data_IF_445291205819
#
_entry.id   IF_445291205819
#
_cell.length_a   1.000
_cell.length_b   1.000
_cell.length_c   1.000
_cell.angle_alpha   90.00
_cell.angle_beta   90.00
_cell.angle_gamma   90.00
#
_symmetry.space_group_name_H-M   'P 1'
#
loop_
_entity.id
_entity.type
_entity.pdbx_description
1 polymer ?
#
# COMPACT_ATOMS: atom_id res chain seq x y z
N UNK A 1 14.85 10.64 -24.66
CA UNK A 1 14.54 10.44 -23.01
C UNK A 1 13.62 11.25 -22.80
N UNK A 2 12.91 10.82 -21.47
CA UNK A 2 11.63 11.71 -20.70
C UNK A 2 12.64 12.56 -19.46
N UNK A 3 12.36 13.11 -19.35
CA UNK A 3 13.16 14.06 -18.07
C UNK A 3 12.94 13.56 -16.96
N UNK A 4 13.90 13.08 -15.73
CA UNK A 4 12.91 13.13 -14.58
C UNK A 4 12.66 14.29 -13.91
N UNK A 5 11.88 14.44 -13.09
CA UNK A 5 11.14 15.80 -12.56
C UNK A 5 11.31 15.52 -11.14
N UNK A 6 11.62 15.92 -10.42
CA UNK A 6 10.61 16.15 -8.83
C UNK A 6 9.61 16.48 -8.65
N UNK A 7 8.89 15.41 -7.98
CA UNK A 7 6.94 15.67 -7.59
C UNK A 7 7.26 15.92 -6.18
N UNK A 8 7.58 15.54 -5.23
CA UNK A 8 7.97 15.63 -3.70
C UNK A 8 8.94 16.04 -3.24
N UNK A 9 9.01 16.27 -1.77
CA UNK A 9 10.32 16.19 -0.88
C UNK A 9 9.59 15.84 0.23
N UNK A 10 10.81 15.85 1.24
CA UNK A 10 10.05 15.62 2.87
C UNK A 10 9.32 14.47 3.06
N UNK A 11 9.45 13.48 3.02
CA UNK A 11 8.84 12.17 3.22
C UNK A 11 10.13 11.46 3.75
N UNK A 12 10.45 11.29 4.83
CA UNK A 12 11.64 10.75 5.19
C UNK A 12 12.70 9.86 4.82
N UNK A 13 11.63 8.52 4.40
CA UNK A 13 12.10 7.24 3.49
C UNK A 13 10.83 6.16 2.83
N UNK A 14 10.75 7.34 1.67
CA UNK A 14 9.71 6.77 0.67
C UNK A 14 9.93 5.61 0.48
N UNK A 15 8.94 4.67 0.16
CA UNK A 15 9.39 3.11 0.03
C UNK A 15 7.99 2.68 -1.01
N UNK A 16 6.81 1.69 -0.80
CA UNK A 16 5.94 1.86 -1.21
C UNK A 16 5.15 3.00 -1.96
N UNK A 17 4.74 2.44 -2.62
CA UNK A 17 4.14 3.27 -3.62
C UNK A 17 2.83 2.62 -4.32
N UNK A 18 1.77 2.94 -4.33
CA UNK A 18 0.51 2.51 -5.07
C UNK A 18 -0.31 3.42 -5.29
N UNK A 19 -1.45 3.39 -5.80
CA UNK A 19 -2.66 3.89 -6.65
C UNK A 19 -3.99 3.30 -5.88
N UNK A 20 -4.79 4.18 -5.33
CA UNK A 20 -6.48 3.95 -5.21
C UNK A 20 -6.62 3.27 -6.51
N UNK A 21 -7.34 2.29 -6.65
CA UNK A 21 -7.88 1.28 -7.31
C UNK A 21 -8.47 1.70 -8.89
N UNK A 22 -9.29 3.14 -8.47
CA UNK A 22 -9.98 4.52 -9.27
C UNK A 22 -8.82 5.40 -9.69
N UNK A 23 -7.38 4.69 -9.27
CA UNK A 23 -6.46 5.78 -9.97
C UNK A 23 -6.39 6.99 -9.27
N UNK A 24 -7.53 7.45 -8.47
CA UNK A 24 -7.26 9.27 -8.26
C UNK A 24 -6.37 9.54 -7.11
N UNK A 25 -6.15 8.95 -5.99
CA UNK A 25 -4.87 8.87 -5.23
C UNK A 25 -3.68 8.03 -5.33
N UNK A 26 -2.17 8.34 -5.09
CA UNK A 26 -0.89 8.07 -4.99
C UNK A 26 -0.97 7.72 -3.46
N UNK A 27 -0.87 6.99 -3.20
CA UNK A 27 -0.22 6.54 -1.70
C UNK A 27 1.40 6.26 -1.73
N UNK A 28 2.22 6.68 -0.77
CA UNK A 28 3.40 6.79 -0.60
C UNK A 28 3.39 6.17 0.92
N UNK A 29 4.33 4.82 1.32
CA UNK A 29 4.88 4.77 2.23
C UNK A 29 6.11 5.21 3.14
N UNK A 30 6.29 6.20 4.23
CA UNK A 30 7.14 6.36 4.61
C UNK A 30 8.14 5.36 5.64
N UNK A 31 9.03 4.54 5.43
CA UNK A 31 9.35 3.18 6.76
C UNK A 31 9.68 3.89 7.45
N UNK A 32 10.13 5.21 7.64
CA UNK A 32 10.73 5.41 8.71
C UNK A 32 9.33 6.34 9.84
N UNK A 33 8.41 6.88 9.12
CA UNK A 33 7.25 7.19 9.97
C UNK A 33 6.49 6.67 10.01
N UNK A 34 5.27 6.99 10.52
CA UNK A 34 3.91 6.59 11.45
C UNK A 34 3.21 6.72 10.27
N UNK A 35 2.99 7.66 9.46
CA UNK A 35 2.09 8.03 8.22
C UNK A 35 2.27 7.14 6.62
N UNK A 36 1.79 6.57 5.66
CA UNK A 36 1.45 6.51 4.88
C UNK A 36 1.41 8.24 3.98
N UNK A 37 1.51 8.50 2.89
CA UNK A 37 1.10 10.46 2.53
C UNK A 37 0.57 9.69 1.37
N UNK A 38 -1.07 10.72 1.01
CA UNK A 38 -1.51 10.40 -0.13
C UNK A 38 -1.39 11.80 -0.55
N UNK A 39 -1.54 11.83 -1.80
CA UNK A 39 -1.14 12.79 -3.18
C UNK A 39 -2.78 12.94 -4.24
N UNK A 40 -3.47 13.92 -4.66
CA UNK A 40 -4.67 13.40 -5.46
C UNK A 40 -3.41 13.58 -6.77
N UNK A 41 -4.08 12.87 -7.67
CA UNK A 41 -3.22 12.80 -9.06
C UNK A 41 -4.19 13.52 -10.06
N UNK A 42 -4.29 14.71 -10.79
CA UNK A 42 -4.80 15.13 -11.47
C UNK A 42 -4.41 14.46 -12.91
N UNK A 43 -5.27 15.27 -13.96
CA UNK A 43 -5.19 14.78 -15.15
C UNK A 43 -4.46 14.85 -15.90
N UNK A 44 -3.21 15.77 -15.79
CA UNK A 44 -2.05 15.83 -16.74
C UNK A 44 -0.65 14.72 -15.96
N UNK A 45 -0.92 14.23 -14.68
CA UNK A 45 -0.33 13.42 -14.13
C UNK A 45 -0.05 14.06 -12.53
N UNK A 46 0.49 15.17 -12.94
CA UNK A 46 0.67 15.96 -11.76
C UNK A 46 0.58 15.35 -10.54
N UNK A 47 1.03 15.88 -9.23
CA UNK A 47 0.69 15.69 -7.75
C UNK A 47 0.38 17.08 -7.09
N UNK A 48 -0.92 16.57 -6.20
CA UNK A 48 -1.06 17.87 -5.57
C UNK A 48 -2.04 17.38 -4.25
N UNK A 49 -2.16 18.17 -3.17
CA UNK A 49 -3.08 17.97 -2.24
C UNK A 49 -2.45 16.61 -0.87
N UNK A 50 -0.81 16.80 -0.95
CA UNK A 50 -0.12 15.84 0.09
C UNK A 50 -0.79 16.25 1.47
N UNK A 51 -1.23 15.36 1.84
CA UNK A 51 -1.21 14.61 3.19
C UNK A 51 -0.97 13.23 3.87
N UNK A 52 -0.64 13.63 5.11
CA UNK A 52 -0.66 12.13 5.91
C UNK A 52 -1.75 11.54 5.84
N UNK A 53 -2.07 10.03 5.38
CA UNK A 53 -2.72 9.62 5.12
C UNK A 53 -2.65 7.84 5.58
N UNK A 54 -3.04 7.34 6.62
CA UNK A 54 -3.15 6.13 6.97
C UNK A 54 -2.39 6.09 8.20
N UNK A 55 -2.63 6.01 9.63
CA UNK A 55 -1.53 5.92 10.65
C UNK A 55 -1.29 4.16 10.96
N UNK A 56 0.19 4.23 10.52
CA UNK A 56 0.18 2.48 10.90
C UNK A 56 0.61 2.36 12.19
N UNK A 57 0.14 1.06 12.55
CA UNK A 57 0.85 0.85 14.13
C UNK A 57 1.70 -0.09 14.19
N UNK A 58 2.44 0.61 14.96
CA UNK A 58 4.06 0.04 15.57
C UNK A 58 3.75 -0.26 17.18
N UNK A 59 4.58 -1.02 17.50
CA UNK A 59 4.33 -1.20 18.88
C UNK A 59 5.52 -0.08 19.65
N UNK A 60 6.93 -0.38 20.25
CA UNK A 60 7.55 0.47 20.94
C UNK A 60 8.84 0.74 20.06
N UNK A 61 8.85 0.45 18.88
CA UNK A 61 9.63 0.90 18.04
C UNK A 61 8.67 2.79 17.30
N UNK A 62 9.89 3.89 16.93
CA UNK A 62 9.30 4.70 16.48
C UNK A 62 9.12 4.69 14.50
N UNK A 63 9.75 3.69 14.16
CA UNK A 63 9.99 3.34 12.51
C UNK A 63 8.80 2.14 12.61
N UNK A 64 8.48 2.62 11.43
CA UNK A 64 6.89 1.53 11.14
C UNK A 64 7.67 0.21 10.30
N UNK A 65 8.78 0.33 9.89
CA UNK A 65 9.47 -0.31 8.57
C UNK A 65 8.27 -0.87 7.31
N UNK A 66 7.43 0.49 6.99
CA UNK A 66 6.74 0.68 5.84
C UNK A 66 7.64 0.26 4.47
N UNK A 67 7.04 -0.38 3.92
CA UNK A 67 7.67 -1.15 2.51
C UNK A 67 6.43 -1.25 1.44
N UNK A 68 6.61 -2.30 0.81
CA UNK A 68 5.47 -3.17 -0.37
C UNK A 68 4.05 -2.75 -0.07
N UNK A 69 3.42 -2.26 -1.33
CA UNK A 69 2.06 -1.98 -1.03
C UNK A 69 1.13 -2.68 -2.17
N UNK A 70 -0.31 -3.26 -1.56
CA UNK A 70 -1.32 -3.80 -2.75
C UNK A 70 -2.40 -3.11 -2.31
N UNK A 71 -3.24 -2.83 -3.20
CA UNK A 71 -4.87 -2.72 -3.26
C UNK A 71 -5.85 -3.89 -3.79
N UNK A 72 -6.93 -3.31 -3.27
CA UNK A 72 -7.78 -5.07 -3.96
C UNK A 72 -9.38 -4.22 -4.11
N UNK A 73 -10.05 -4.81 -5.29
CA UNK A 73 -11.39 -4.27 -5.35
C UNK A 73 -12.38 -4.03 -4.87
N UNK A 74 -12.25 -3.87 -3.57
CA UNK A 74 -13.11 -3.26 -2.39
C UNK A 74 -12.11 -1.75 -2.03
N UNK A 75 -11.20 -1.56 -2.43
CA UNK A 75 -10.55 -0.74 -2.41
C UNK A 75 -9.39 -0.41 -0.80
N UNK A 76 -9.57 -1.45 -0.45
CA UNK A 76 -8.39 -1.96 0.64
C UNK A 76 -6.82 -1.91 0.18
N UNK A 77 -6.42 -1.08 1.29
CA UNK A 77 -4.86 -1.26 1.16
C UNK A 77 -3.78 -1.44 1.63
N UNK A 78 -3.02 -2.13 1.48
CA UNK A 78 -2.15 -3.15 2.35
C UNK A 78 -0.86 -2.70 2.03
N UNK A 79 -0.57 -2.81 3.52
CA UNK A 79 1.02 -2.19 3.56
C UNK A 79 1.89 -3.48 4.25
N UNK A 80 3.02 -3.64 3.98
CA UNK A 80 3.53 -4.49 4.70
C UNK A 80 4.67 -3.85 5.81
N UNK A 81 4.44 -3.87 7.01
CA UNK A 81 5.24 -3.52 7.92
C UNK A 81 6.22 -4.38 8.92
N UNK A 82 6.68 -4.10 9.66
CA UNK A 82 7.45 -4.71 10.77
C UNK A 82 6.47 -5.48 11.65
N UNK A 83 5.41 -4.72 11.98
CA UNK A 83 3.74 -5.78 12.72
C UNK A 83 3.59 -7.03 11.73
N UNK A 84 3.37 -6.63 9.86
CA UNK A 84 2.51 -7.53 9.43
C UNK A 84 2.01 -7.02 8.62
N UNK A 85 1.51 -6.98 7.58
CA UNK A 85 0.27 -6.59 6.57
C UNK A 85 -0.44 -5.71 7.23
N UNK A 86 -0.49 -4.78 7.20
CA UNK A 86 -1.38 -3.48 7.96
C UNK A 86 -2.64 -3.42 6.78
N UNK A 87 -3.47 -3.53 7.05
CA UNK A 87 -4.26 -3.92 5.96
C UNK A 87 -5.38 -2.23 6.31
N UNK A 88 -5.60 -1.29 5.38
CA UNK A 88 -6.63 -0.30 5.96
C UNK A 88 -7.84 -0.40 4.84
N UNK A 89 -8.93 -0.23 5.34
CA UNK A 89 -10.09 0.50 4.86
C UNK A 89 -9.93 1.49 3.97
N UNK A 90 -10.73 1.95 2.96
CA UNK A 90 -11.13 3.04 2.37
C UNK A 90 -10.84 4.70 2.72
N UNK A 91 -11.32 4.83 3.70
CA UNK A 91 -10.69 5.87 4.73
C UNK A 91 -9.25 6.23 4.88
N UNK A 92 -8.75 5.21 5.29
CA UNK A 92 -7.26 5.02 5.41
C UNK A 92 -7.02 4.14 7.20
N UNK A 93 -8.13 3.85 7.61
CA UNK A 93 -7.72 3.21 8.99
C UNK A 93 -7.26 2.13 8.76
N UNK A 94 -6.83 1.57 10.03
CA UNK A 94 -6.31 -0.25 9.92
C UNK A 94 -7.40 -0.77 10.55
N UNK A 95 -7.70 -1.58 9.70
CA UNK A 95 -8.41 -2.44 10.22
C UNK A 95 -8.20 -3.97 10.83
N UNK A 96 -7.57 -4.36 10.28
CA UNK A 96 -6.72 -5.37 10.66
C UNK A 96 -4.97 -5.80 10.31
N UNK A 97 -4.33 -6.48 11.20
CA UNK A 97 -2.85 -6.94 10.61
C UNK A 97 -3.04 -8.11 10.48
N UNK A 98 -2.10 -8.72 9.40
CA UNK A 98 -1.78 -10.18 8.93
C UNK A 98 -0.58 -10.54 8.86
N UNK A 99 -0.13 -11.56 9.89
CA UNK A 99 0.97 -12.11 10.93
C UNK A 99 1.65 -12.19 9.68
N UNK A 100 3.10 -11.89 9.85
CA UNK A 100 4.18 -12.10 9.45
C UNK A 100 4.41 -13.69 9.40
N UNK A 101 4.59 -14.24 8.33
CA UNK A 101 5.19 -15.67 8.19
C UNK A 101 6.01 -16.18 8.27
N UNK A 102 7.13 -15.35 9.30
CA UNK A 102 8.39 -15.40 9.49
C UNK A 102 9.23 -14.40 10.26
N UNK A 103 9.90 -14.42 11.25
CA UNK A 103 10.71 -13.58 12.02
C UNK A 103 11.70 -12.77 11.39
N UNK A 104 10.94 -12.21 9.83
CA UNK A 104 11.78 -11.54 9.09
C UNK A 104 11.88 -9.92 8.77
N UNK A 105 12.36 -9.64 7.73
CA UNK A 105 12.07 -8.45 6.94
C UNK A 105 10.74 -8.40 6.06
N UNK A 106 9.56 -8.32 6.25
CA UNK A 106 8.80 -8.10 5.26
C UNK A 106 8.68 -7.16 4.03
N UNK A 107 8.88 -7.15 3.04
CA UNK A 107 9.56 -6.09 2.15
C UNK A 107 8.44 -5.89 0.94
N UNK A 108 7.45 -6.92 0.61
CA UNK A 108 6.44 -6.70 -0.41
C UNK A 108 5.74 -6.99 -0.51
N UNK A 109 4.24 -7.10 -0.54
CA UNK A 109 3.05 -7.57 -1.05
C UNK A 109 2.53 -7.52 -2.16
N UNK A 110 1.82 -8.63 -2.74
CA UNK A 110 1.61 -8.22 -4.53
C UNK A 110 0.21 -9.68 -4.65
N UNK A 111 -1.04 -9.07 -5.46
CA UNK A 111 -1.58 -9.95 -5.62
C UNK A 111 -1.76 -10.29 -7.11
N UNK A 112 -2.00 -12.00 -7.17
CA UNK A 112 -1.50 -12.63 -8.52
C UNK A 112 -2.68 -14.25 -8.30
N UNK A 113 -2.25 -14.82 -9.40
CA UNK A 113 -3.23 -15.99 -9.44
C UNK A 113 -3.80 -15.56 -10.68
N UNK A 114 -4.88 -16.98 -11.30
CA UNK A 114 -5.80 -16.10 -12.39
C UNK A 114 -6.76 -15.68 -11.80
N UNK A 115 -7.05 -15.47 -10.43
CA UNK A 115 -8.03 -14.89 -9.97
C UNK A 115 -8.05 -13.74 -9.29
N UNK A 116 -6.67 -13.46 -9.06
CA UNK A 116 -6.22 -12.19 -8.54
C UNK A 116 -6.43 -12.38 -6.58
N UNK A 117 -7.01 -13.42 -6.16
CA UNK A 117 -6.83 -13.58 -4.82
C UNK A 117 -5.71 -14.71 -4.36
N UNK A 118 -4.82 -14.79 -4.68
CA UNK A 118 -3.28 -14.99 -4.40
C UNK A 118 -2.67 -14.24 -4.07
N UNK A 119 -2.73 -13.70 -2.65
CA UNK A 119 -1.53 -12.82 -1.98
C UNK A 119 -0.19 -13.43 -2.08
N UNK A 120 0.74 -12.44 -2.20
CA UNK A 120 2.21 -12.82 -2.53
C UNK A 120 2.64 -12.44 -1.50
N UNK A 121 3.99 -12.67 -0.87
CA UNK A 121 4.61 -11.72 0.02
C UNK A 121 6.28 -11.76 0.30
N UNK A 122 7.64 -11.20 -0.08
CA UNK A 122 8.65 -11.21 0.12
C UNK A 122 8.89 -11.17 1.75
N UNK A 123 9.34 -12.15 2.22
CA UNK A 123 9.75 -12.15 3.48
C UNK A 123 11.37 -12.67 3.99
N UNK A 124 12.07 -12.12 3.90
CA UNK A 124 13.61 -12.38 3.96
C UNK A 124 14.08 -12.73 3.00
N UNK A 125 14.56 -14.23 3.00
CA UNK A 125 15.15 -14.93 1.58
C UNK A 125 13.93 -15.79 0.89
N UNK A 126 12.66 -15.62 1.36
CA UNK A 126 11.83 -16.24 0.83
C UNK A 126 10.23 -16.08 0.24
N UNK A 127 9.11 -16.18 -0.54
CA UNK A 127 8.27 -15.85 -0.84
C UNK A 127 7.15 -16.90 -0.54
N UNK A 128 6.27 -15.87 -0.10
CA UNK A 128 5.27 -16.96 0.28
C UNK A 128 3.83 -16.44 -0.28
N UNK A 129 2.77 -17.14 0.19
CA UNK A 129 1.41 -17.13 -0.37
C UNK A 129 0.45 -17.53 0.07
N UNK A 130 -0.56 -16.66 0.57
CA UNK A 130 -1.80 -16.71 0.72
C UNK A 130 -3.13 -17.10 0.01
N UNK A 131 -3.82 -17.62 -0.19
CA UNK A 131 -5.39 -17.33 -0.64
C UNK A 131 -6.36 -16.60 0.13
N UNK A 132 -6.94 -15.46 -0.05
CA UNK A 132 -7.67 -14.38 0.39
C UNK A 132 -9.24 -14.34 -0.46
N UNK A 133 -10.36 -14.08 0.26
CA UNK A 133 -11.58 -13.29 0.15
C UNK A 133 -11.49 -12.21 -0.67
N UNK A 134 -10.06 -12.07 -1.64
CA UNK A 134 -9.79 -10.34 -1.66
C UNK A 134 -9.59 -10.74 -3.06
N UNK A 135 -9.80 -9.68 -4.25
CA UNK A 135 -9.25 -9.87 -5.66
C UNK A 135 -8.36 -8.71 -5.97
N UNK A 136 -7.42 -8.43 -5.77
CA UNK A 136 -5.97 -7.83 -6.16
C UNK A 136 -6.20 -6.80 -7.15
N UNK A 137 -6.09 -5.30 -7.38
CA UNK A 137 -6.16 -5.09 -8.21
C UNK A 137 -4.38 -4.24 -8.96
N UNK A 138 -4.15 -4.20 -10.19
CA UNK A 138 -3.07 -3.57 -10.65
C UNK A 138 -3.13 -2.12 -11.13
N UNK A 139 -2.49 -1.23 -10.85
CA UNK A 139 -1.95 0.48 -10.96
C UNK A 139 -2.29 0.83 -12.67
N UNK A 140 -1.66 -0.77 -13.68
CA UNK A 140 -1.41 -1.08 -14.88
C UNK A 140 -2.91 -0.68 -15.79
N UNK A 141 -4.18 -1.39 -14.50
CA UNK A 141 -5.36 -1.70 -15.73
C UNK A 141 -6.19 -0.85 -15.60
N UNK A 142 -7.44 -0.41 -16.30
CA UNK A 142 -7.96 0.03 -15.83
C UNK A 142 -8.74 0.82 -14.66
N UNK A 143 -9.04 1.99 -14.49
CA UNK A 143 -9.52 2.69 -13.31
C UNK A 143 -10.58 1.86 -12.63
N UNK A 144 -10.97 1.06 -11.70
CA UNK A 144 -11.83 0.47 -10.88
C UNK A 144 -13.26 1.53 -10.30
N UNK A 145 -14.49 1.46 -10.62
CA UNK A 145 -15.02 1.72 -9.78
C UNK A 145 -15.31 0.82 -8.10
N UNK A 146 -15.06 1.58 -7.48
CA UNK A 146 -14.66 1.47 -5.57
C UNK A 146 -16.23 0.85 -5.25
N UNK A 147 -16.82 0.13 -4.83
CA UNK A 147 -17.93 -0.54 -3.67
C UNK A 147 -17.83 0.99 -2.81
N UNK A 148 -19.15 1.52 -2.78
CA UNK A 148 -19.26 2.68 -1.53
C UNK A 148 -18.20 1.71 -0.27
N UNK A 149 -18.19 2.35 0.44
CA UNK A 149 -17.95 1.74 2.13
C UNK A 149 -18.86 0.90 2.64
N UNK A 150 -18.95 -0.04 3.08
CA UNK A 150 -20.39 -0.57 3.77
C UNK A 150 -19.40 0.15 5.27
N UNK A 151 -21.27 0.32 6.17
CA UNK A 151 -21.36 0.95 7.10
C UNK A 151 -20.88 -0.44 8.42
#
# INVERSE_FOLDING_TARGET
MVEKKLVDSGIEFPNGLITSPDQTLLTVANTRGRFCHSFQIQPDGTLTAKQEYGWLHVTDRLQTGADGMAVDDQGRMYVTTSLGIQVFDQLGRVNFIISRPKAAWLSNVAFGGPDRDLMYVTCGDSVYSRRLNAKGVNSWKPPLKIPKPGL
#
